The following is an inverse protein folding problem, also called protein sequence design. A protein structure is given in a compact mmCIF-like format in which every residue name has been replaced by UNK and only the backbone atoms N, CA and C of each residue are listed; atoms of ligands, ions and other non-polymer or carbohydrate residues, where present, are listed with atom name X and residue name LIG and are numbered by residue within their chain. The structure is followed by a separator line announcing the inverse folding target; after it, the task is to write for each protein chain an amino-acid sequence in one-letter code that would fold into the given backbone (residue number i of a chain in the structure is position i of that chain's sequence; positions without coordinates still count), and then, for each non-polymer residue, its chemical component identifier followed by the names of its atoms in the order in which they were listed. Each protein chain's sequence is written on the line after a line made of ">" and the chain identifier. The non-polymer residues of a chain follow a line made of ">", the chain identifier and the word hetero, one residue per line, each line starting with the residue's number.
data_IF_031274536315
#
_entry.id   IF_031274536315
#
_cell.length_a   1.000
_cell.length_b   1.000
_cell.length_c   1.000
_cell.angle_alpha   90.00
_cell.angle_beta   90.00
_cell.angle_gamma   90.00
#
_symmetry.space_group_name_H-M   'P 1'
#
loop_
_entity.id
_entity.type
_entity.pdbx_description
1 polymer ?
#
# COMPACT_ATOMS: atom_id res chain seq x y z
N UNK A 1 11.85 -13.03 -10.70
CA UNK A 1 10.60 -12.80 -9.10
C UNK A 1 10.67 -13.78 -8.71
N UNK A 2 10.86 -14.56 -7.58
CA UNK A 2 10.50 -15.47 -6.53
C UNK A 2 8.96 -16.01 -6.67
N UNK A 3 8.95 -17.58 -7.26
CA UNK A 3 7.51 -17.57 -7.25
C UNK A 3 6.97 -17.84 -5.85
N UNK A 4 5.50 -17.36 -5.24
CA UNK A 4 5.14 -17.46 -4.44
C UNK A 4 3.90 -18.61 -4.08
N UNK A 5 3.13 -19.52 -3.26
CA UNK A 5 2.62 -20.24 -3.92
C UNK A 5 1.39 -19.29 -3.48
N UNK A 6 -0.04 -20.09 -4.25
CA UNK A 6 -1.25 -19.71 -4.56
C UNK A 6 -2.22 -20.65 -3.52
N UNK A 7 -1.58 -21.19 -2.31
CA UNK A 7 -2.47 -21.78 -1.83
C UNK A 7 -1.61 -22.86 -0.70
N UNK A 8 -2.48 -22.81 0.45
CA UNK A 8 -2.12 -23.98 1.89
C UNK A 8 -1.68 -25.03 1.59
N UNK A 9 -2.54 -25.75 -0.06
CA UNK A 9 -1.88 -27.15 -0.31
C UNK A 9 -0.90 -26.58 -1.21
N UNK A 10 -0.45 -25.77 -1.60
CA UNK A 10 0.82 -25.58 -2.50
C UNK A 10 1.84 -25.19 -1.79
N UNK A 11 1.30 -24.28 -0.80
CA UNK A 11 3.07 -23.99 0.66
C UNK A 11 3.34 -25.45 1.00
N UNK A 12 1.92 -26.06 1.55
CA UNK A 12 2.77 -27.89 2.12
C UNK A 12 3.76 -28.73 1.34
N UNK A 13 3.31 -28.82 0.09
CA UNK A 13 4.13 -29.03 -1.05
C UNK A 13 5.20 -28.51 -1.64
N UNK A 14 5.60 -27.54 -1.64
CA UNK A 14 6.68 -26.75 -1.94
C UNK A 14 8.01 -26.64 -0.24
N UNK A 15 7.38 -27.11 0.87
CA UNK A 15 8.13 -26.44 2.00
C UNK A 15 8.07 -28.82 2.50
N UNK A 16 7.77 -29.27 1.45
CA UNK A 16 7.63 -30.94 2.40
C UNK A 16 6.98 -31.11 3.50
N UNK A 17 5.93 -30.37 3.36
CA UNK A 17 4.93 -30.67 5.02
C UNK A 17 3.87 -31.64 5.04
N UNK A 18 4.06 -32.55 4.08
CA UNK A 18 2.60 -33.24 4.04
C UNK A 18 2.72 -34.52 5.07
N UNK A 19 3.85 -34.99 5.15
CA UNK A 19 3.96 -36.10 6.08
C UNK A 19 4.41 -36.10 7.43
N UNK A 20 4.63 -34.64 7.66
CA UNK A 20 4.56 -34.01 8.83
C UNK A 20 3.75 -33.85 10.11
N UNK A 21 3.40 -33.92 10.85
CA UNK A 21 2.74 -33.82 12.15
C UNK A 21 3.24 -32.50 12.92
N UNK A 22 2.81 -31.33 12.54
CA UNK A 22 3.49 -30.12 12.83
C UNK A 22 2.50 -28.81 14.07
N UNK A 23 3.14 -29.14 15.09
CA UNK A 23 2.67 -28.80 16.10
C UNK A 23 2.35 -26.98 16.09
N UNK A 24 1.69 -26.26 16.44
CA UNK A 24 1.67 -25.34 16.94
C UNK A 24 2.80 -24.02 17.09
N UNK A 25 3.79 -25.04 18.09
CA UNK A 25 5.06 -24.28 18.50
C UNK A 25 5.84 -24.18 17.49
N UNK A 26 6.40 -25.57 17.00
CA UNK A 26 6.99 -25.70 15.44
C UNK A 26 6.94 -25.03 14.57
N UNK A 27 5.17 -24.89 13.95
CA UNK A 27 5.27 -24.11 12.73
C UNK A 27 5.93 -22.99 13.00
N UNK A 28 5.30 -22.38 14.62
CA UNK A 28 6.22 -20.66 14.64
C UNK A 28 7.73 -21.08 15.19
N UNK A 29 7.80 -21.90 15.16
CA UNK A 29 9.18 -21.86 15.32
C UNK A 29 10.30 -21.76 13.83
N UNK A 30 9.82 -22.89 13.04
CA UNK A 30 9.92 -22.84 11.70
C UNK A 30 9.74 -21.70 10.57
N UNK A 31 8.42 -20.85 11.21
CA UNK A 31 8.58 -19.73 10.76
C UNK A 31 9.82 -18.12 11.65
N UNK A 32 10.21 -18.66 12.73
CA UNK A 32 10.98 -17.39 12.96
C UNK A 32 12.36 -18.03 11.89
N UNK A 33 12.77 -19.22 11.95
CA UNK A 33 14.23 -19.95 11.48
C UNK A 33 14.17 -19.57 10.11
N UNK A 34 12.92 -20.08 9.57
CA UNK A 34 12.77 -19.95 7.89
C UNK A 34 12.09 -18.87 7.44
N UNK A 35 13.09 -18.03 7.28
CA UNK A 35 12.19 -16.69 6.19
C UNK A 35 11.64 -17.12 4.94
N UNK A 36 11.77 -18.17 4.05
CA UNK A 36 11.21 -18.34 3.24
C UNK A 36 10.01 -19.18 3.29
N UNK A 37 10.27 -19.72 4.15
CA UNK A 37 8.75 -20.26 4.69
C UNK A 37 7.79 -19.12 5.29
N UNK A 38 8.11 -18.31 6.53
CA UNK A 38 7.54 -16.90 6.74
C UNK A 38 7.00 -16.60 6.14
N UNK A 39 7.64 -16.02 4.80
CA UNK A 39 7.24 -14.94 3.75
C UNK A 39 6.31 -15.45 2.84
N UNK A 40 6.46 -17.15 2.74
CA UNK A 40 5.69 -17.90 1.73
C UNK A 40 4.30 -18.22 2.38
N UNK A 41 4.03 -18.18 3.90
CA UNK A 41 2.51 -18.31 4.65
C UNK A 41 2.41 -16.57 4.60
N UNK A 42 3.32 -15.91 5.04
CA UNK A 42 2.60 -14.40 5.13
C UNK A 42 2.02 -13.60 3.75
N UNK A 43 2.29 -14.81 2.62
CA UNK A 43 2.01 -13.90 1.27
C UNK A 43 0.81 -14.74 1.26
N UNK A 44 0.60 -16.06 1.54
CA UNK A 44 -0.76 -16.80 1.10
C UNK A 44 -1.56 -16.17 1.57
N UNK A 45 -1.34 -16.46 3.15
CA UNK A 45 -2.50 -15.59 3.96
C UNK A 45 -2.95 -14.14 3.67
N UNK A 46 -1.98 -13.04 3.02
CA UNK A 46 -2.87 -11.90 2.98
C UNK A 46 -3.34 -12.25 1.33
N UNK A 47 -2.90 -13.24 0.39
CA UNK A 47 -3.75 -13.54 -0.79
C UNK A 47 -5.16 -14.17 -0.51
N UNK A 48 -5.63 -14.74 0.53
CA UNK A 48 -6.22 -15.31 1.01
C UNK A 48 -7.63 -14.24 1.54
N UNK A 49 -6.90 -13.31 2.13
CA UNK A 49 -7.53 -12.05 2.59
C UNK A 49 -8.10 -11.69 1.15
N UNK A 50 -7.24 -11.09 0.49
CA UNK A 50 -8.22 -10.36 -0.43
C UNK A 50 -9.08 -11.53 -1.31
N UNK A 51 -9.03 -11.82 -1.07
CA UNK A 51 -10.04 -13.63 -1.61
C UNK A 51 -11.34 -13.43 -0.72
N UNK A 52 -11.36 -13.52 0.35
CA UNK A 52 -12.02 -13.33 1.53
C UNK A 52 -13.00 -11.90 1.44
N UNK A 53 -12.49 -10.90 0.50
CA UNK A 53 -13.33 -9.61 0.13
C UNK A 53 -14.42 -10.00 -1.12
N UNK A 54 -13.98 -11.02 -1.82
CA UNK A 54 -15.11 -11.47 -2.67
C UNK A 54 -16.15 -12.23 -2.54
N UNK A 55 -15.94 -12.49 -1.00
CA UNK A 55 -17.18 -13.26 -0.74
C UNK A 55 -18.25 -12.86 -0.09
N UNK A 56 -18.40 -11.63 -0.31
CA UNK A 56 -20.31 -11.36 -0.30
C UNK A 56 -20.92 -11.49 -1.27
N UNK A 57 -20.75 -12.05 -2.69
CA UNK A 57 -21.53 -12.76 -3.39
C UNK A 57 -20.95 -13.49 -4.35
N UNK A 58 -21.50 -15.09 -4.66
CA UNK A 58 -21.15 -15.82 -5.56
C UNK A 58 -19.51 -15.73 -6.05
N UNK A 59 -19.49 -17.18 -6.04
CA UNK A 59 -18.10 -17.92 -6.45
C UNK A 59 -17.37 -17.72 -7.71
N UNK A 60 -16.50 -16.57 -7.47
CA UNK A 60 -15.63 -15.88 -8.17
C UNK A 60 -14.31 -16.36 -8.55
N UNK A 61 -13.97 -16.92 -8.90
CA UNK A 61 -12.61 -17.79 -8.96
C UNK A 61 -11.06 -17.03 -9.21
N UNK A 62 -9.81 -17.67 -8.98
CA UNK A 62 -8.61 -17.14 -9.37
C UNK A 62 -8.99 -16.78 -10.57
N UNK A 63 -8.55 -15.46 -10.95
CA UNK A 63 -8.54 -14.86 -12.54
C UNK A 63 -9.90 -13.66 -12.13
N UNK A 64 -10.98 -13.86 -11.42
CA UNK A 64 -11.61 -12.90 -11.15
C UNK A 64 -10.97 -10.85 -11.25
N UNK A 65 -11.69 -10.18 -12.35
CA UNK A 65 -11.01 -8.46 -12.36
C UNK A 65 -11.52 -8.00 -10.87
N UNK A 66 -10.97 -7.23 -10.30
CA UNK A 66 -11.13 -6.89 -8.96
C UNK A 66 -12.00 -5.66 -8.94
N UNK A 67 -12.53 -5.35 -10.17
CA UNK A 67 -13.19 -4.24 -10.51
C UNK A 67 -14.92 -4.30 -10.27
N UNK A 68 -14.88 -6.11 -10.70
CA UNK A 68 -16.08 -6.19 -10.30
C UNK A 68 -16.26 -6.60 -9.13
N UNK A 69 -15.29 -7.15 -7.85
CA UNK A 69 -15.47 -6.62 -6.29
C UNK A 69 -15.48 -5.62 -6.06
N UNK A 70 -14.94 -4.34 -6.08
CA UNK A 70 -14.16 -3.37 -5.77
C UNK A 70 -15.16 -2.67 -6.65
N UNK A 71 -16.54 -2.66 -6.93
CA UNK A 71 -17.15 -1.21 -7.40
C UNK A 71 -16.96 0.22 -6.63
N UNK A 72 -16.69 1.35 -7.88
CA UNK A 72 -16.49 2.39 -7.41
C UNK A 72 -16.89 2.99 -6.35
N UNK A 73 -18.25 2.69 -6.17
CA UNK A 73 -18.93 3.05 -4.58
C UNK A 73 -18.49 2.67 -3.46
N UNK A 74 -17.82 1.26 -3.51
CA UNK A 74 -17.34 0.81 -2.39
C UNK A 74 -16.07 0.19 -2.14
N UNK A 75 -14.93 0.90 -2.85
CA UNK A 75 -13.57 0.61 -3.02
C UNK A 75 -13.24 1.25 -1.35
N UNK A 76 -13.15 2.13 -1.03
CA UNK A 76 -13.13 2.57 -0.08
C UNK A 76 -13.41 1.65 1.67
N UNK A 77 -14.79 1.22 1.33
CA UNK A 77 -15.21 0.80 2.20
C UNK A 77 -14.91 -0.59 2.43
N UNK A 78 -14.53 -1.96 1.51
CA UNK A 78 -14.05 -3.02 0.91
C UNK A 78 -12.25 -3.35 1.26
N UNK A 79 -11.93 -1.99 1.02
CA UNK A 79 -10.27 -1.80 1.39
C UNK A 79 -10.11 -1.76 3.14
N UNK A 80 -11.19 -0.97 3.68
CA UNK A 80 -11.13 -0.44 4.88
C UNK A 80 -11.26 -1.95 5.77
N UNK A 81 -12.11 -2.43 4.94
CA UNK A 81 -12.36 -4.17 5.64
C UNK A 81 -11.23 -5.32 5.70
N UNK A 82 -10.45 -5.18 3.93
CA UNK A 82 -9.55 -5.71 3.79
C UNK A 82 -8.36 -5.31 4.74
N UNK A 83 -7.69 -4.36 5.52
CA UNK A 83 -6.80 -3.23 6.59
C UNK A 83 -7.40 -4.19 7.96
N UNK A 84 -8.57 -4.40 8.07
CA UNK A 84 -9.19 -5.11 9.54
C UNK A 84 -8.44 -6.46 9.62
N UNK A 85 -8.65 -7.24 8.44
CA UNK A 85 -8.05 -8.76 8.05
C UNK A 85 -7.06 -8.96 8.76
N UNK A 86 -6.13 -8.20 8.13
CA UNK A 86 -4.26 -8.54 8.20
C UNK A 86 -3.77 -8.10 9.75
N UNK A 87 -4.46 -7.46 10.37
CA UNK A 87 -3.69 -6.51 11.32
C UNK A 87 -2.20 -5.94 10.91
N UNK A 88 -1.88 -5.94 9.91
CA UNK A 88 -0.50 -5.63 8.89
C UNK A 88 -0.80 -3.70 8.51
N UNK A 89 0.40 -3.09 8.62
CA UNK A 89 0.00 -1.75 8.03
C UNK A 89 0.32 -2.33 6.48
N UNK A 90 -1.26 -1.56 5.76
CA UNK A 90 -1.49 -1.66 4.72
C UNK A 90 -1.06 -0.14 4.13
N UNK A 91 -0.76 0.09 2.70
CA UNK A 91 -1.05 1.60 2.63
C UNK A 91 -2.40 2.17 2.16
N UNK A 92 -2.71 3.62 2.20
CA UNK A 92 -4.24 4.00 1.84
C UNK A 92 -3.80 3.76 -0.05
N UNK A 93 -5.38 3.83 -0.57
CA UNK A 93 -5.48 3.61 -1.53
C UNK A 93 -5.48 5.16 -2.23
N UNK A 94 -5.42 6.41 -1.36
CA UNK A 94 -4.70 7.86 -1.71
C UNK A 94 -3.58 7.63 -1.04
N UNK A 95 -2.30 7.80 -1.72
CA UNK A 95 -1.24 8.71 -1.00
C UNK A 95 -2.28 9.92 -1.18
N UNK A 96 -2.34 10.92 -0.40
CA UNK A 96 -2.70 11.92 -0.28
C UNK A 96 -1.29 12.20 -0.81
N UNK A 97 -1.63 12.88 -1.69
CA UNK A 97 -0.16 13.48 -2.06
C UNK A 97 -0.08 14.80 -1.61
N UNK A 98 0.71 15.01 -0.54
CA UNK A 98 0.87 15.79 0.55
C UNK A 98 1.57 17.30 -0.04
N UNK A 99 1.96 17.01 -1.47
CA UNK A 99 2.59 17.97 -2.48
C UNK A 99 1.87 19.06 -2.74
N UNK A 100 0.15 18.44 -2.62
CA UNK A 100 -0.71 19.80 -2.69
C UNK A 100 -0.44 20.92 -1.21
N UNK A 101 -0.91 19.86 -0.16
CA UNK A 101 -0.22 20.92 1.11
C UNK A 101 0.91 22.11 1.11
N UNK A 102 2.06 21.09 0.44
CA UNK A 102 3.19 21.83 -0.01
C UNK A 102 3.30 22.91 -0.65
N UNK A 103 2.29 23.38 -2.23
CA UNK A 103 1.81 23.92 -2.58
C UNK A 103 1.18 24.50 -2.31
N UNK A 104 0.16 25.08 -1.80
CA UNK A 104 -0.76 25.91 -0.86
C UNK A 104 0.75 26.52 0.28
N UNK A 105 1.10 25.88 0.50
CA UNK A 105 1.93 26.28 1.32
C UNK A 105 3.37 27.36 1.03
N UNK A 106 3.47 26.95 -0.11
CA UNK A 106 4.77 27.65 -0.94
C UNK A 106 3.82 28.77 -1.41
N UNK A 107 2.56 28.85 -2.17
CA UNK A 107 2.12 30.10 -2.44
C UNK A 107 1.86 30.78 -1.23
N UNK A 108 1.72 30.36 0.16
CA UNK A 108 0.79 31.24 1.26
C UNK A 108 2.31 31.85 1.91
N UNK A 109 3.30 31.27 1.87
CA UNK A 109 4.51 31.47 2.37
C UNK A 109 5.04 33.16 1.16
N UNK A 110 5.02 32.55 0.32
CA UNK A 110 5.54 33.55 -1.20
C UNK A 110 4.74 34.76 -1.02
N UNK A 111 3.60 35.07 -1.00
CA UNK A 111 2.94 35.89 -0.87
C UNK A 111 3.15 36.78 0.25
N UNK A 112 2.90 36.00 1.65
CA UNK A 112 2.66 36.80 2.49
C UNK A 112 4.28 37.74 2.42
N UNK A 113 5.40 36.99 1.93
CA UNK A 113 6.57 37.31 2.21
C UNK A 113 6.78 38.51 1.14
N UNK A 114 6.21 38.61 0.15
CA UNK A 114 6.11 39.61 -1.02
C UNK A 114 5.03 40.31 -0.79
N UNK A 115 4.11 40.10 -0.16
CA UNK A 115 3.42 41.40 0.22
C UNK A 115 4.07 42.21 1.53
N UNK A 116 4.94 41.27 2.17
CA UNK A 116 5.66 42.14 3.59
C UNK A 116 6.43 43.21 3.52
N UNK A 117 7.32 42.43 2.11
CA UNK A 117 8.31 42.99 1.63
C UNK A 117 7.99 44.22 0.95
N UNK A 118 6.81 44.50 -0.09
CA UNK A 118 6.30 45.94 -0.23
C UNK A 118 6.07 46.61 0.15
N UNK A 119 5.32 46.03 1.47
CA UNK A 119 4.74 47.31 2.31
C UNK A 119 5.82 47.55 3.60
N UNK A 120 6.86 46.81 3.63
CA UNK A 120 7.63 47.11 4.34
C UNK A 120 8.75 48.84 4.24
N UNK A 121 8.78 48.79 2.69
CA UNK A 121 9.40 49.61 1.76
C UNK A 121 8.50 50.87 1.46
N UNK A 122 7.86 51.86 1.87
CA UNK A 122 7.48 53.01 0.98
C UNK A 122 7.58 53.23 -0.27
N UNK A 123 8.88 53.77 -0.38
CA UNK A 123 8.95 53.99 -1.86
C UNK A 123 8.17 52.29 -3.04
N UNK A 124 8.60 51.47 -2.42
CA UNK A 124 8.09 50.42 -3.44
C UNK A 124 6.85 50.08 -3.29
N UNK A 125 5.94 50.24 -2.23
CA UNK A 125 4.36 50.21 -1.79
C UNK A 125 3.83 51.46 -2.49
N UNK A 126 4.36 52.65 -2.73
CA UNK A 126 3.71 53.66 -4.11
C UNK A 126 4.13 53.36 -4.95
N UNK A 127 5.10 52.53 -5.46
CA UNK A 127 5.56 52.18 -6.64
C UNK A 127 4.25 51.25 -7.24
N UNK A 128 4.16 50.20 -6.69
CA UNK A 128 3.27 49.38 -6.53
C UNK A 128 1.71 49.70 -6.81
N UNK A 129 1.70 50.13 -5.94
CA UNK A 129 0.04 51.13 -6.22
C UNK A 129 0.28 51.82 -7.30
N UNK A 130 1.04 52.54 -7.66
CA UNK A 130 0.82 53.54 -9.76
C UNK A 130 1.08 52.14 -10.55
N UNK A 131 1.52 51.05 -10.63
CA UNK A 131 2.27 49.88 -11.29
C UNK A 131 1.63 48.62 -10.87
N UNK A 132 0.13 48.73 -10.96
CA UNK A 132 -0.67 46.72 -9.87
C UNK A 132 -0.18 45.91 -10.83
N UNK A 133 0.51 46.15 -12.43
CA UNK A 133 0.61 45.22 -12.85
C UNK A 133 2.02 43.97 -12.37
N UNK A 134 2.64 44.79 -12.42
CA UNK A 134 3.91 44.17 -11.33
C UNK A 134 3.61 43.22 -10.46
N UNK A 135 2.56 43.09 -10.12
CA UNK A 135 2.05 41.83 -9.04
C UNK A 135 1.75 40.63 -9.62
N UNK A 136 1.24 41.01 -11.26
CA UNK A 136 1.12 39.88 -12.28
C UNK A 136 2.57 39.10 -12.66
N UNK A 137 3.37 39.88 -12.89
CA UNK A 137 4.65 39.46 -12.82
C UNK A 137 5.29 38.54 -11.35
N UNK A 138 5.00 39.04 -10.41
CA UNK A 138 5.37 38.13 -9.37
C UNK A 138 4.76 36.56 -9.15
N UNK A 139 3.47 37.20 -9.55
CA UNK A 139 2.31 35.75 -9.77
C UNK A 139 3.08 34.74 -10.73
N UNK A 140 3.37 35.22 -12.26
CA UNK A 140 3.85 34.18 -12.91
C UNK A 140 5.23 33.78 -12.30
N UNK A 141 6.56 34.38 -11.79
CA UNK A 141 7.14 33.72 -11.16
C UNK A 141 6.94 32.66 -10.21
N UNK A 142 5.98 32.78 -9.42
CA UNK A 142 5.56 31.71 -8.16
C UNK A 142 4.82 30.68 -8.70
N UNK A 143 4.32 30.69 -10.45
CA UNK A 143 4.11 29.75 -10.89
C UNK A 143 4.50 29.19 -11.78
N UNK A 144 5.93 29.60 -12.13
CA UNK A 144 7.04 28.67 -12.63
C UNK A 144 7.96 28.48 -11.42
N UNK A 145 8.01 28.98 -10.87
CA UNK A 145 8.96 27.50 -9.57
C UNK A 145 7.82 27.10 -8.74
N UNK A 146 6.66 26.92 -8.93
CA UNK A 146 5.92 25.46 -8.97
C UNK A 146 5.72 24.38 -9.75
N UNK A 147 5.59 24.91 -11.17
CA UNK A 147 5.77 23.83 -12.16
C UNK A 147 7.28 23.38 -12.20
N UNK A 148 8.53 24.46 -12.02
CA UNK A 148 9.87 23.89 -11.44
C UNK A 148 9.97 22.96 -10.70
N UNK A 149 9.04 22.57 -9.49
CA UNK A 149 9.62 21.98 -8.79
C UNK A 149 8.53 20.89 -8.67
N UNK A 150 7.38 20.96 -9.64
CA UNK A 150 6.75 20.01 -9.59
C UNK A 150 7.40 18.90 -10.82
N UNK A 151 8.31 18.92 -11.51
CA UNK A 151 8.71 18.53 -12.38
C UNK A 151 10.41 17.97 -11.51
N UNK A 152 10.47 19.03 -10.65
CA UNK A 152 12.18 18.48 -9.75
C UNK A 152 11.42 17.19 -9.13
N UNK A 153 10.41 17.46 -8.00
CA UNK A 153 9.81 16.59 -7.11
C UNK A 153 9.72 15.03 -7.86
N UNK A 154 8.92 15.45 -9.23
CA UNK A 154 8.19 13.86 -9.79
C UNK A 154 9.77 13.54 -10.54
N UNK A 155 11.26 14.25 -10.41
CA UNK A 155 12.23 13.44 -10.73
C UNK A 155 13.04 12.69 -9.45
N UNK A 156 12.79 13.40 -8.44
CA UNK A 156 13.59 13.12 -6.73
C UNK A 156 12.82 11.81 -6.38
N UNK A 157 11.43 11.99 -6.32
CA UNK A 157 10.49 11.47 -5.28
C UNK A 157 9.55 10.51 -6.59
N UNK A 158 9.81 9.58 -7.85
CA UNK A 158 8.82 8.89 -8.35
C UNK A 158 8.10 7.89 -7.20
N UNK A 159 8.44 7.78 -6.05
CA UNK A 159 7.35 7.37 -5.46
C UNK A 159 6.69 8.20 -4.74
N UNK A 160 5.43 8.44 -5.99
CA UNK A 160 4.13 8.24 -5.93
C UNK A 160 3.92 7.02 -6.53
N UNK A 161 4.34 5.74 -5.73
CA UNK A 161 3.45 4.78 -6.15
C UNK A 161 2.38 5.31 -5.74
N UNK A 162 0.93 5.85 -6.72
CA UNK A 162 -0.11 4.95 -6.48
C UNK A 162 -0.51 4.07 -6.59
N UNK A 163 -0.54 3.52 -5.31
CA UNK A 163 -1.12 1.81 -5.55
C UNK A 163 -2.84 1.84 -5.23
N UNK A 164 -2.47 1.52 -7.26
CA UNK A 164 -3.47 1.20 -8.09
C UNK A 164 -4.23 -0.21 -7.28
N UNK A 165 -5.58 -0.62 -7.22
CA UNK A 165 -6.08 -1.52 -6.53
C UNK A 165 -5.58 -2.59 -7.92
N UNK A 166 -5.01 -3.61 -7.73
CA UNK A 166 -4.40 -4.34 -8.91
C UNK A 166 -5.48 -4.92 -9.40
N UNK A 167 -5.43 -5.28 -10.84
CA UNK A 167 -6.65 -5.25 -11.58
C UNK A 167 -7.09 -7.12 -11.82
N UNK A 168 -6.97 -7.96 -11.18
CA UNK A 168 -6.93 -9.44 -11.12
C UNK A 168 -6.62 -9.99 -10.04
N UNK A 169 -7.36 -10.76 -9.27
CA UNK A 169 -6.78 -11.81 -8.21
C UNK A 169 -5.29 -12.22 -8.05
N UNK A 170 -5.38 -12.97 -9.35
CA UNK A 170 -3.72 -13.56 -9.88
C UNK A 170 -2.95 -13.07 -10.91
N UNK A 171 -3.16 -11.70 -10.81
CA UNK A 171 -2.15 -10.70 -11.92
C UNK A 171 -1.34 -10.56 -10.88
N UNK A 172 0.36 -10.40 -11.92
CA UNK A 172 1.67 -9.71 -11.16
C UNK A 172 1.65 -8.67 -10.27
N UNK A 173 0.76 -7.63 -10.83
CA UNK A 173 -0.01 -6.71 -9.72
C UNK A 173 -0.12 -6.96 -8.41
N UNK A 174 -1.45 -8.09 -8.20
CA UNK A 174 -1.49 -8.39 -6.80
C UNK A 174 -0.67 -8.90 -6.10
N UNK A 175 0.19 -9.90 -6.99
CA UNK A 175 2.26 -10.17 -6.30
C UNK A 175 2.59 -9.22 -6.16
N UNK A 176 2.81 -8.57 -6.82
CA UNK A 176 3.69 -7.09 -6.66
C UNK A 176 3.13 -6.32 -5.50
N UNK A 177 1.98 -6.02 -5.32
CA UNK A 177 0.96 -4.90 -4.17
C UNK A 177 1.54 -6.11 -2.76
N UNK A 178 1.00 -7.35 -3.10
CA UNK A 178 1.21 -7.93 -1.51
C UNK A 178 3.32 -8.49 -1.33
N UNK A 179 3.88 -8.22 -2.52
CA UNK A 179 5.19 -8.21 -1.97
C UNK A 179 5.72 -7.06 -0.75
N UNK A 180 5.27 -5.95 -1.90
CA UNK A 180 5.06 -4.79 -0.83
C UNK A 180 4.69 -4.29 0.58
N UNK A 181 3.30 -4.95 0.79
CA UNK A 181 2.93 -5.01 2.09
C UNK A 181 3.81 -5.91 2.81
N UNK A 182 4.16 -7.07 2.48
CA UNK A 182 5.17 -8.24 2.96
C UNK A 182 6.59 -7.39 3.51
N UNK A 183 6.78 -6.51 2.25
CA UNK A 183 8.19 -5.57 2.61
C UNK A 183 8.16 -4.44 3.66
N UNK A 184 7.19 -3.91 3.70
CA UNK A 184 6.90 -3.21 4.65
C UNK A 184 6.59 -3.09 5.99
N UNK A 185 5.91 -4.65 6.30
CA UNK A 185 5.42 -5.42 7.69
C UNK A 185 6.75 -6.51 7.82
N UNK A 186 7.80 -6.24 7.33
CA UNK A 186 8.90 -7.57 7.61
C UNK A 186 9.13 -7.79 9.20
N UNK A 187 9.60 -6.82 9.64
CA UNK A 187 9.80 -6.46 11.16
C UNK A 187 8.68 -7.02 11.96
N UNK A 188 7.68 -6.27 11.84
CA UNK A 188 6.23 -6.94 12.63
C UNK A 188 5.77 -8.19 12.48
N UNK A 189 6.21 -8.89 11.22
CA UNK A 189 6.12 -10.20 10.63
C UNK A 189 6.86 -11.29 11.26
N UNK A 190 8.05 -10.57 11.30
CA UNK A 190 9.45 -11.21 12.04
C UNK A 190 8.79 -11.55 13.42
N UNK A 191 8.55 -10.82 14.42
CA UNK A 191 8.67 -10.68 15.89
C UNK A 191 7.43 -11.03 16.01
N UNK A 192 6.20 -10.58 15.99
CA UNK A 192 4.69 -11.39 16.18
C UNK A 192 4.09 -12.17 15.47
N UNK A 193 4.82 -12.78 14.43
CA UNK A 193 4.09 -14.17 13.68
C UNK A 193 2.82 -14.70 14.12
N UNK A 194 3.33 -15.30 15.67
CA UNK A 194 2.38 -16.08 15.93
C UNK A 194 0.76 -15.82 16.55
N UNK A 195 0.82 -14.30 16.67
CA UNK A 195 -0.23 -13.64 17.10
C UNK A 195 -0.77 -13.10 16.32
N UNK A 196 0.12 -12.61 14.72
CA UNK A 196 -0.80 -12.60 13.42
C UNK A 196 -1.56 -13.62 12.80
N UNK A 197 -1.17 -14.72 12.80
CA UNK A 197 -1.11 -15.96 12.22
C UNK A 197 -1.98 -17.24 13.08
N UNK A 198 -2.12 -16.60 14.08
CA UNK A 198 -2.85 -17.93 14.51
C UNK A 198 -4.19 -19.00 14.06
N UNK A 199 -4.83 -18.15 13.47
CA UNK A 199 -6.30 -18.37 12.74
C UNK A 199 -5.66 -18.77 12.01
N UNK A 200 -4.82 -18.45 10.86
CA UNK A 200 -4.92 -18.77 9.67
C UNK A 200 -3.93 -20.35 10.15
N UNK A 201 -3.46 -20.60 10.55
CA UNK A 201 -2.56 -21.83 11.07
C UNK A 201 -3.75 -23.22 11.23
N UNK A 202 -4.72 -22.33 12.03
CA UNK A 202 -5.83 -23.09 11.96
C UNK A 202 -6.51 -23.88 11.13
N UNK A 203 -6.38 -23.19 9.67
CA UNK A 203 -7.38 -23.23 8.76
C UNK A 203 -5.99 -24.01 7.61
N UNK A 204 -4.90 -24.06 7.55
CA UNK A 204 -3.71 -24.82 7.32
C UNK A 204 -3.59 -25.82 7.71
N UNK A 205 -3.97 -26.82 9.15
CA UNK A 205 -4.14 -27.55 10.06
C UNK A 205 -5.01 -28.42 9.36
N UNK A 206 -6.39 -27.76 9.23
CA UNK A 206 -7.62 -28.30 8.35
C UNK A 206 -7.21 -28.79 6.92
N UNK A 207 -6.67 -27.84 6.44
CA UNK A 207 -6.35 -28.53 4.95
C UNK A 207 -5.19 -29.31 4.17
N UNK A 208 -4.75 -29.34 5.59
CA UNK A 208 -3.24 -30.65 5.82
C UNK A 208 -4.00 -32.33 6.03
N UNK A 209 -4.81 -32.09 6.85
CA UNK A 209 -5.84 -33.34 7.39
C UNK A 209 -5.90 -34.07 6.23
N UNK A 210 -6.98 -33.12 5.19
CA UNK A 210 -7.49 -33.55 4.13
C UNK A 210 -6.64 -34.06 3.31
N UNK A 211 -5.40 -33.51 2.91
CA UNK A 211 -4.53 -34.12 1.78
C UNK A 211 -3.57 -35.57 2.80
N UNK A 212 -3.91 -35.71 4.05
CA UNK A 212 -3.12 -37.03 4.43
C UNK A 212 -4.16 -38.20 4.83
N UNK A 213 -5.84 -37.85 4.27
CA UNK A 213 -6.92 -38.94 4.11
C UNK A 213 -7.02 -39.70 2.56
N UNK A 214 -6.46 -38.44 1.41
CA UNK A 214 -6.86 -38.91 0.13
C UNK A 214 -5.66 -39.23 -0.43
#
# INVERSE_FOLDING_TARGET
>A
MRKYPKSFSELIKKHNLINVKLTYDEFVYKAKNDVIFRNDFAFVSLFLDLQMLEKENMEFGINTPLKLIFIESDIAKKWNEFRKLTNLSIPDLKGKSNKHFIYILIIMIGSFSGLYFIFSYQDLSFFTMLHPEILNIGFIAIMIIIVGLDYFIEKLWPNNEKYEVPFYLNSDDVRGFITKVLTYNRTKIKNNFAELYQQRFEQFGAEKTHHNTA
#
